data_IF_357227161232
#
_entry.id   IF_357227161232
#
_cell.length_a   1.000
_cell.length_b   1.000
_cell.length_c   1.000
_cell.angle_alpha   90.00
_cell.angle_beta   90.00
_cell.angle_gamma   90.00
#
_symmetry.space_group_name_H-M   'P 1'
#
loop_
_entity.id
_entity.type
_entity.pdbx_description
1 polymer ?
#
# COMPACT_ATOMS: atom_id res chain seq x y z
N UNK A 1 -3.98 11.56 25.81
CA UNK A 1 -3.97 11.05 24.42
C UNK A 1 -2.94 10.76 23.90
N UNK A 2 -2.25 10.05 23.34
CA UNK A 2 -1.25 9.87 22.27
C UNK A 2 -2.17 10.20 21.00
N UNK A 3 -0.97 10.57 20.27
CA UNK A 3 -1.31 11.09 18.88
C UNK A 3 -0.44 10.24 17.61
N UNK A 4 -1.77 9.96 16.99
CA UNK A 4 -0.69 9.67 15.24
C UNK A 4 -1.62 10.63 14.90
N UNK A 5 -0.95 10.03 12.98
CA UNK A 5 -1.44 10.59 11.91
C UNK A 5 -0.72 9.69 10.81
N UNK A 6 -1.13 10.89 9.42
CA UNK A 6 -0.43 10.37 8.20
C UNK A 6 0.04 11.63 7.24
N UNK A 7 1.25 11.21 7.10
CA UNK A 7 2.14 12.25 5.92
C UNK A 7 1.68 12.65 4.73
N UNK A 8 1.40 13.42 3.75
CA UNK A 8 1.13 13.08 2.55
C UNK A 8 0.81 14.20 1.67
N UNK A 9 0.88 14.02 0.80
CA UNK A 9 0.21 14.95 -0.38
C UNK A 9 -0.63 14.35 -1.60
N UNK A 10 -1.52 14.68 -2.29
CA UNK A 10 -2.40 14.88 -1.75
C UNK A 10 -2.91 13.60 -0.55
N UNK A 11 -3.65 14.67 0.45
CA UNK A 11 -4.70 13.66 1.68
C UNK A 11 -6.20 13.25 2.28
N UNK A 12 -6.53 14.12 0.49
CA UNK A 12 -8.33 14.10 0.74
C UNK A 12 -8.83 12.75 0.73
N UNK A 13 -8.31 12.03 -0.05
CA UNK A 13 -9.00 10.56 -0.12
C UNK A 13 -8.57 9.37 1.08
N UNK A 14 -7.94 9.75 2.08
CA UNK A 14 -7.16 8.93 2.76
C UNK A 14 -8.26 8.93 3.81
N UNK A 15 -8.34 7.32 3.87
CA UNK A 15 -9.30 6.77 4.92
C UNK A 15 -8.66 6.25 6.15
N UNK A 16 -7.24 6.36 6.20
CA UNK A 16 -6.91 6.53 7.54
C UNK A 16 -7.20 6.88 8.44
N UNK A 17 -7.35 8.18 8.70
CA UNK A 17 -8.24 9.03 9.73
C UNK A 17 -9.66 8.48 10.95
N UNK A 18 -10.23 8.31 9.36
CA UNK A 18 -11.72 7.68 9.88
C UNK A 18 -11.29 6.37 10.08
N UNK A 19 -10.50 5.40 9.10
CA UNK A 19 -10.54 4.35 10.44
C UNK A 19 -9.77 3.73 11.74
N UNK A 20 -8.93 4.71 11.87
CA UNK A 20 -7.96 4.45 13.37
C UNK A 20 -8.98 5.41 14.22
N UNK A 21 -9.72 6.31 13.70
CA UNK A 21 -10.12 7.08 14.96
C UNK A 21 -11.41 6.14 15.56
N UNK A 22 -12.26 5.42 14.93
CA UNK A 22 -13.20 4.81 14.93
C UNK A 22 -12.91 3.37 15.57
N UNK A 23 -11.60 2.85 15.27
CA UNK A 23 -11.18 1.71 16.00
C UNK A 23 -10.44 2.24 17.57
N UNK A 24 -10.11 3.69 18.01
CA UNK A 24 -9.86 4.18 19.33
C UNK A 24 -10.90 4.44 20.00
N UNK A 25 -11.86 4.64 19.15
CA UNK A 25 -13.63 4.82 19.97
C UNK A 25 -14.04 3.63 20.40
N UNK A 26 -13.89 2.49 19.37
CA UNK A 26 -14.74 1.24 19.72
C UNK A 26 -13.95 0.61 20.96
N UNK A 27 -12.70 0.43 20.84
CA UNK A 27 -11.71 -0.16 22.15
C UNK A 27 -11.64 1.24 23.19
N UNK A 28 -11.86 2.61 23.54
CA UNK A 28 -11.90 3.04 24.29
C UNK A 28 -10.15 3.47 24.42
N UNK A 29 -9.79 3.26 23.36
CA UNK A 29 -8.01 3.73 23.39
C UNK A 29 -8.06 5.49 23.16
N UNK A 30 -7.04 5.75 24.60
CA UNK A 30 -6.64 7.53 24.48
C UNK A 30 -5.89 7.77 23.49
N UNK A 31 -6.24 7.61 21.86
CA UNK A 31 -5.67 8.04 21.09
C UNK A 31 -6.13 9.06 20.23
N UNK A 32 -5.83 10.01 19.16
CA UNK A 32 -6.51 10.20 17.85
C UNK A 32 -5.51 10.30 17.18
N UNK A 33 -6.20 10.09 15.64
CA UNK A 33 -5.16 10.24 14.14
C UNK A 33 -5.69 11.02 13.38
N UNK A 34 -4.56 12.37 12.66
CA UNK A 34 -5.02 12.91 11.89
C UNK A 34 -4.47 12.93 10.78
N UNK A 35 -4.89 13.66 10.01
CA UNK A 35 -4.11 13.69 8.55
C UNK A 35 -2.91 15.42 8.48
N UNK A 36 -1.80 14.97 8.17
CA UNK A 36 -1.09 15.94 8.17
C UNK A 36 -0.39 16.49 6.47
N UNK A 37 -1.17 17.24 6.04
CA UNK A 37 -1.02 17.35 4.43
C UNK A 37 0.89 18.28 4.25
N UNK A 38 1.54 17.76 3.89
CA UNK A 38 3.01 18.37 3.47
C UNK A 38 2.75 18.64 2.55
N UNK A 39 3.17 20.02 1.89
CA UNK A 39 3.49 20.47 0.41
C UNK A 39 5.35 20.20 0.57
N UNK A 40 6.11 20.06 1.21
CA UNK A 40 7.40 19.27 0.56
C UNK A 40 7.85 18.57 1.81
N UNK A 41 8.51 17.37 1.91
CA UNK A 41 8.86 16.29 3.40
C UNK A 41 9.50 17.18 3.72
N UNK A 42 10.49 17.87 3.88
CA UNK A 42 10.71 19.29 4.75
C UNK A 42 10.44 19.78 5.77
N UNK A 43 8.81 19.84 5.26
CA UNK A 43 7.26 19.97 6.41
C UNK A 43 7.25 18.89 7.74
N UNK A 44 7.71 18.07 7.74
CA UNK A 44 7.56 16.71 8.43
C UNK A 44 8.43 17.43 9.80
N UNK A 45 9.46 17.95 9.93
CA UNK A 45 9.96 18.51 10.88
C UNK A 45 8.91 19.41 12.00
N UNK A 46 8.30 20.28 11.20
CA UNK A 46 6.98 21.59 11.59
C UNK A 46 6.28 20.40 12.25
N UNK A 47 5.84 19.51 11.44
CA UNK A 47 4.79 18.70 12.12
C UNK A 47 5.12 17.78 13.67
N UNK A 48 6.72 17.21 13.82
CA UNK A 48 6.85 16.58 14.48
C UNK A 48 7.07 17.93 15.97
N UNK A 49 8.02 18.94 15.26
CA UNK A 49 8.04 20.31 16.80
C UNK A 49 6.49 20.50 16.87
N UNK A 50 5.64 20.72 16.57
CA UNK A 50 3.87 21.15 16.43
C UNK A 50 3.34 20.37 17.16
N UNK A 51 3.77 18.99 17.42
CA UNK A 51 2.85 18.17 17.65
C UNK A 51 3.65 17.05 19.01
N UNK A 52 3.45 17.67 20.44
CA UNK A 52 4.98 17.60 21.27
C UNK A 52 4.27 15.23 21.64
N UNK A 53 3.57 15.17 21.33
CA UNK A 53 2.08 13.64 22.11
C UNK A 53 2.19 13.06 20.57
N UNK A 54 3.40 13.14 19.64
CA UNK A 54 3.10 12.34 18.06
C UNK A 54 3.82 11.30 18.52
N UNK A 55 3.33 9.58 18.57
CA UNK A 55 4.02 8.24 18.51
C UNK A 55 4.05 7.58 17.56
N UNK A 56 3.41 7.83 16.50
CA UNK A 56 3.41 7.61 15.20
C UNK A 56 3.07 7.87 13.89
N UNK A 57 3.62 7.30 12.83
CA UNK A 57 2.92 8.22 11.65
C UNK A 57 2.66 7.42 10.05
N UNK A 58 2.00 7.32 9.74
CA UNK A 58 2.20 6.31 8.31
C UNK A 58 2.56 7.67 7.72
N UNK A 59 2.98 7.19 6.00
CA UNK A 59 3.49 8.12 5.30
C UNK A 59 3.30 7.28 4.01
N UNK A 60 2.31 8.65 3.08
CA UNK A 60 1.85 8.18 1.84
C UNK A 60 2.75 8.89 0.94
N UNK A 61 2.09 8.94 -0.28
CA UNK A 61 2.62 9.52 -1.94
C UNK A 61 2.70 10.76 -1.19
N UNK A 62 3.51 11.71 -1.58
CA UNK A 62 4.85 11.17 -2.53
C UNK A 62 6.09 10.78 -1.66
N UNK A 63 6.02 10.57 -0.40
CA UNK A 63 7.20 10.79 0.69
C UNK A 63 7.96 9.33 1.10
N UNK A 64 7.31 8.18 0.59
CA UNK A 64 8.06 7.07 1.28
C UNK A 64 9.06 6.49 1.04
N UNK A 65 9.72 7.36 -0.09
CA UNK A 65 11.56 7.05 -0.13
C UNK A 65 11.92 8.52 0.52
N UNK A 66 11.18 9.78 0.38
CA UNK A 66 11.92 10.89 0.67
C UNK A 66 12.03 10.99 2.48
N UNK A 67 11.46 10.51 3.14
CA UNK A 67 11.27 10.04 4.60
C UNK A 67 12.32 9.37 4.78
N UNK A 68 12.86 8.49 4.20
CA UNK A 68 13.94 8.41 4.81
C UNK A 68 15.08 8.96 5.51
N UNK A 69 15.40 9.92 4.94
CA UNK A 69 16.36 10.96 5.33
C UNK A 69 16.45 11.82 6.81
N UNK A 70 15.22 11.77 7.40
CA UNK A 70 14.81 12.49 8.41
C UNK A 70 14.32 10.72 9.37
N UNK A 71 14.79 9.98 9.26
CA UNK A 71 15.13 8.67 10.47
C UNK A 71 16.31 8.45 10.67
N UNK A 72 16.52 7.96 12.44
CA UNK A 72 17.57 7.82 12.92
C UNK A 72 17.47 6.35 13.31
N UNK A 73 16.72 5.56 12.62
CA UNK A 73 16.90 3.90 11.86
C UNK A 73 15.65 3.87 11.07
N UNK A 74 16.18 2.68 10.03
CA UNK A 74 15.41 1.95 9.28
C UNK A 74 15.28 0.89 9.61
N UNK A 75 13.84 0.21 9.60
CA UNK A 75 14.27 -1.38 9.70
C UNK A 75 14.37 -2.01 8.37
N UNK A 76 15.45 -3.52 8.99
CA UNK A 76 15.20 -3.88 7.91
C UNK A 76 14.97 -4.62 6.48
N UNK A 77 13.58 -4.89 6.37
CA UNK A 77 13.06 -5.28 5.52
C UNK A 77 12.24 -3.49 4.50
N UNK A 78 12.50 -2.56 5.46
CA UNK A 78 12.22 -1.07 5.01
C UNK A 78 13.52 -0.91 4.36
N UNK A 79 14.64 -0.82 4.67
CA UNK A 79 16.12 -0.71 4.18
C UNK A 79 16.15 -1.19 2.32
N UNK A 80 15.80 -2.68 2.16
CA UNK A 80 15.60 -3.63 1.32
C UNK A 80 14.68 -2.76 0.34
N UNK A 81 13.83 -2.79 0.88
CA UNK A 81 12.36 -1.99 0.00
C UNK A 81 12.83 -1.28 -0.28
N UNK A 82 13.59 -0.05 0.24
CA UNK A 82 13.83 1.57 0.00
C UNK A 82 13.01 2.21 -0.02
N UNK A 83 11.45 2.12 0.60
CA UNK A 83 10.49 2.81 0.80
C UNK A 83 10.09 2.77 2.29
N UNK A 84 9.58 3.72 3.15
CA UNK A 84 8.86 3.34 4.75
C UNK A 84 7.73 4.47 4.29
N UNK A 85 6.49 3.49 4.96
CA UNK A 85 5.50 3.48 5.08
C UNK A 85 4.85 3.59 6.60
N UNK A 86 5.52 3.26 7.27
CA UNK A 86 5.05 3.61 9.28
C UNK A 86 6.25 3.85 9.76
N UNK A 87 6.29 5.04 10.78
CA UNK A 87 7.34 5.23 11.23
C UNK A 87 6.88 5.42 12.73
N UNK A 88 7.43 4.73 13.45
CA UNK A 88 7.52 4.76 15.11
C UNK A 88 8.26 5.66 15.62
N UNK A 89 7.69 6.44 16.77
CA UNK A 89 7.85 7.77 17.90
C UNK A 89 8.44 7.04 18.60
N UNK A 90 9.55 7.56 19.19
CA UNK A 90 10.09 7.02 20.55
C UNK A 90 10.56 7.49 21.06
N UNK A 91 11.35 7.76 22.73
CA UNK A 91 12.27 8.70 23.28
C UNK A 91 13.56 8.15 23.77
N UNK A 92 14.50 8.82 23.33
CA UNK A 92 16.21 8.12 23.45
C UNK A 92 16.79 9.37 23.59
N UNK A 93 17.41 8.99 24.99
CA UNK A 93 18.43 10.05 25.81
C UNK A 93 17.93 11.43 25.81
N UNK A 94 16.33 11.61 26.40
CA UNK A 94 15.83 12.95 26.25
C UNK A 94 15.28 13.29 24.93
N UNK A 95 15.84 12.50 23.85
CA UNK A 95 15.24 13.22 22.13
C UNK A 95 14.48 12.30 21.44
N UNK A 96 13.51 12.62 20.70
CA UNK A 96 12.61 11.75 19.53
C UNK A 96 13.44 10.75 18.90
N UNK A 97 13.47 9.50 18.93
CA UNK A 97 14.05 8.39 18.40
C UNK A 97 12.75 8.19 17.35
N UNK A 98 12.84 8.04 15.83
CA UNK A 98 12.17 8.21 14.46
C UNK A 98 13.06 6.47 14.06
N UNK A 99 12.09 5.77 13.76
CA UNK A 99 12.35 4.53 13.45
C UNK A 99 11.33 3.86 12.31
N UNK A 100 11.50 4.04 11.22
CA UNK A 100 10.92 3.43 9.70
C UNK A 100 10.95 2.48 9.88
N UNK A 101 9.55 1.53 8.84
CA UNK A 101 9.18 0.31 8.42
C UNK A 101 8.47 1.02 7.37
N UNK A 102 8.25 -0.86 6.45
CA UNK A 102 7.37 -0.78 6.06
C UNK A 102 6.08 -1.88 5.87
N UNK A 103 4.84 -1.84 5.72
CA UNK A 103 3.55 -2.46 6.12
C UNK A 103 2.63 -2.82 5.10
N UNK A 104 3.29 -2.20 3.90
CA UNK A 104 2.55 -2.71 2.59
C UNK A 104 3.04 -3.97 2.29
N UNK A 105 4.58 -4.16 2.09
CA UNK A 105 4.71 -5.97 1.62
C UNK A 105 3.79 -6.80 2.69
N UNK A 106 3.42 -6.42 3.95
CA UNK A 106 2.61 -7.46 4.59
C UNK A 106 1.53 -7.76 4.65
N UNK A 107 0.93 -6.60 4.17
CA UNK A 107 -0.56 -5.80 4.16
C UNK A 107 -1.36 -6.62 2.70
N UNK A 108 -0.16 -6.44 1.86
CA UNK A 108 -0.05 -6.84 0.47
C UNK A 108 -0.17 -8.72 0.76
N UNK A 109 1.02 -9.33 1.30
CA UNK A 109 1.26 -10.43 1.64
C UNK A 109 0.11 -11.39 1.71
N UNK A 110 -0.34 -10.87 2.78
CA UNK A 110 -2.01 -11.14 3.78
C UNK A 110 -2.69 -11.46 2.47
N UNK A 111 -2.90 -10.55 1.88
CA UNK A 111 -4.50 -10.06 0.76
C UNK A 111 -4.50 -11.23 0.08
N UNK A 112 -3.14 -11.02 -0.86
CA UNK A 112 -3.17 -12.04 -1.74
C UNK A 112 -2.80 -13.28 -1.50
N UNK A 113 -2.65 -13.97 -0.04
CA UNK A 113 -1.94 -15.04 -0.07
C UNK A 113 -3.54 -15.79 -0.81
N UNK A 114 -4.64 -16.14 -0.11
CA UNK A 114 -5.70 -16.84 -0.31
C UNK A 114 -6.05 -17.03 -1.37
N UNK A 115 -5.51 -15.99 -2.85
CA UNK A 115 -6.22 -16.21 -3.84
C UNK A 115 -5.04 -17.31 -5.16
N UNK A 116 -4.01 -16.85 -4.43
CA UNK A 116 -2.35 -17.49 -5.12
C UNK A 116 -2.75 -18.66 -5.61
N UNK A 117 -2.58 -19.50 -6.46
CA UNK A 117 -2.89 -20.99 -6.87
C UNK A 117 -1.31 -21.64 -7.41
N UNK A 118 -1.07 -23.11 -7.29
CA UNK A 118 0.40 -23.22 -8.14
C UNK A 118 0.53 -22.78 -9.30
N UNK A 119 -0.14 -22.64 -10.22
CA UNK A 119 0.08 -22.25 -11.33
C UNK A 119 1.16 -20.70 -11.37
N UNK A 120 0.74 -19.76 -10.14
CA UNK A 120 0.65 -17.74 -10.53
C UNK A 120 2.27 -18.22 -10.13
N UNK A 121 3.19 -18.36 -11.12
CA UNK A 121 4.88 -18.43 -10.87
C UNK A 121 5.22 -16.98 -11.39
N UNK A 122 4.54 -16.12 -12.36
CA UNK A 122 4.42 -15.37 -12.14
C UNK A 122 3.98 -14.02 -12.52
N UNK A 123 4.31 -12.75 -12.11
CA UNK A 123 3.77 -10.91 -11.93
C UNK A 123 3.87 -10.38 -12.62
N UNK A 124 3.38 -9.53 -12.84
CA UNK A 124 3.50 -8.02 -13.85
C UNK A 124 2.84 -7.07 -12.54
N UNK A 125 3.47 -5.56 -12.54
CA UNK A 125 3.59 -4.74 -11.34
C UNK A 125 3.53 -3.98 -12.42
N UNK A 126 2.23 -3.19 -12.27
CA UNK A 126 2.14 -1.75 -13.43
C UNK A 126 1.86 -1.00 -12.30
N UNK A 127 3.44 -0.14 -12.54
CA UNK A 127 3.49 1.07 -11.93
C UNK A 127 4.74 0.85 -11.51
N UNK A 128 6.02 1.92 -10.88
CA UNK A 128 7.21 2.08 -10.63
C UNK A 128 7.31 2.88 -9.59
N UNK A 129 6.14 2.89 -8.33
CA UNK A 129 6.34 4.41 -7.47
C UNK A 129 6.38 3.38 -6.20
N UNK A 130 6.27 4.38 -5.21
CA UNK A 130 6.87 3.93 -3.66
C UNK A 130 6.22 2.49 -3.00
N UNK A 131 4.99 2.23 -3.78
CA UNK A 131 3.64 1.33 -3.13
C UNK A 131 4.36 -0.04 -3.93
N UNK A 132 5.20 0.43 -5.32
CA UNK A 132 5.54 -1.18 -5.73
C UNK A 132 6.56 -1.59 -5.74
N UNK A 133 7.19 -0.81 -4.66
CA UNK A 133 8.67 -1.82 -4.18
C UNK A 133 8.12 -2.35 -3.51
N UNK A 134 7.22 -1.68 -2.26
CA UNK A 134 6.56 -3.07 -1.04
C UNK A 134 5.80 -4.04 -2.02
N UNK A 135 5.09 -4.11 -3.05
CA UNK A 135 4.58 -5.39 -3.55
C UNK A 135 5.74 -6.27 -4.28
N UNK A 136 6.82 -5.92 -4.82
CA UNK A 136 7.68 -6.23 -5.35
C UNK A 136 8.70 -7.10 -4.53
N UNK A 137 8.71 -6.56 -3.29
CA UNK A 137 9.15 -7.34 -1.99
C UNK A 137 8.37 -8.81 -1.60
N UNK A 138 7.10 -8.48 -1.16
CA UNK A 138 6.15 -8.93 -1.21
C UNK A 138 6.06 -10.75 -2.37
N UNK A 139 6.30 -10.26 -3.68
CA UNK A 139 6.40 -11.21 -4.44
C UNK A 139 7.59 -12.03 -4.37
N UNK A 140 8.23 -11.56 -4.40
CA UNK A 140 9.94 -12.35 -4.31
C UNK A 140 10.00 -12.99 -2.77
N UNK A 141 9.32 -12.62 -2.08
CA UNK A 141 8.83 -13.78 -0.37
C UNK A 141 7.69 -14.83 -0.51
N UNK A 142 7.46 -14.64 -1.60
CA UNK A 142 6.17 -15.33 -2.32
C UNK A 142 7.09 -16.15 -3.46
N UNK A 143 8.62 -16.33 -3.72
CA UNK A 143 8.99 -16.69 -4.70
C UNK A 143 8.24 -16.73 -6.26
N UNK A 144 7.75 -15.24 -6.52
CA UNK A 144 6.85 -14.91 -7.76
C UNK A 144 8.15 -14.40 -8.66
N UNK A 145 8.03 -14.66 -9.73
CA UNK A 145 9.14 -14.08 -10.65
C UNK A 145 8.61 -12.85 -11.43
N UNK A 146 9.03 -11.94 -10.66
CA UNK A 146 8.31 -10.27 -11.10
C UNK A 146 9.16 -9.31 -12.47
N UNK A 147 8.23 -8.83 -13.20
CA UNK A 147 8.17 -7.76 -13.79
C UNK A 147 7.39 -6.44 -14.01
N UNK A 148 8.84 -5.47 -13.67
CA UNK A 148 7.49 -3.82 -14.01
C UNK A 148 6.92 -3.47 -14.91
N UNK A 149 5.80 -3.12 -15.33
CA UNK A 149 5.42 -2.42 -16.56
C UNK A 149 5.25 -1.02 -16.30
N UNK A 150 5.80 -0.39 -17.00
CA UNK A 150 6.15 1.38 -16.94
C UNK A 150 6.04 1.73 -17.86
N UNK A 151 5.26 3.19 -18.05
CA UNK A 151 5.54 4.33 -19.58
C UNK A 151 6.64 4.21 -20.04
N UNK A 152 7.87 4.51 -18.74
CA UNK A 152 9.06 4.56 -19.07
C UNK A 152 9.76 3.33 -19.25
N UNK A 153 10.72 3.02 -20.37
CA UNK A 153 11.10 1.91 -20.90
C UNK A 153 12.36 1.63 -20.20
N UNK A 154 13.30 2.17 -19.66
CA UNK A 154 13.92 2.21 -18.62
C UNK A 154 14.05 1.57 -17.32
N UNK A 155 12.32 1.16 -16.67
CA UNK A 155 12.11 0.70 -15.87
C UNK A 155 11.08 -0.38 -16.09
N UNK A 156 11.34 -0.98 -16.97
CA UNK A 156 10.82 -2.59 -17.27
C UNK A 156 10.23 -2.44 -18.55
N UNK A 157 9.19 -3.61 -18.87
CA UNK A 157 8.46 -3.54 -19.91
C UNK A 157 7.38 -2.35 -20.35
N UNK A 158 7.30 -1.97 -21.54
CA UNK A 158 5.80 -1.01 -21.75
C UNK A 158 5.03 -1.73 -21.65
N UNK A 159 3.79 -1.09 -22.26
CA UNK A 159 2.39 -1.30 -21.59
C UNK A 159 2.28 -2.00 -23.37
N UNK A 160 2.90 -1.27 -24.41
CA UNK A 160 2.81 -1.80 -25.85
C UNK A 160 3.77 -2.95 -26.12
N UNK A 161 4.68 -3.42 -25.10
CA UNK A 161 4.93 -4.52 -25.25
C UNK A 161 4.31 -6.24 -25.08
N UNK A 162 3.20 -5.94 -23.84
CA UNK A 162 2.45 -6.45 -23.62
C UNK A 162 1.77 -7.73 -24.95
N UNK A 163 2.63 -8.92 -24.85
CA UNK A 163 1.94 -9.51 -25.62
C UNK A 163 0.61 -10.58 -25.22
N UNK A 164 0.24 -11.61 -26.35
CA UNK A 164 -0.48 -12.61 -25.77
C UNK A 164 0.67 -13.49 -24.91
N UNK A 165 1.61 -13.97 -25.60
CA UNK A 165 2.95 -15.10 -24.64
C UNK A 165 3.21 -14.42 -23.65
N UNK A 166 3.76 -13.20 -23.16
CA UNK A 166 3.70 -12.06 -22.01
C UNK A 166 2.63 -12.66 -20.85
N UNK A 167 1.52 -12.08 -21.48
CA UNK A 167 0.10 -12.66 -20.81
C UNK A 167 0.21 -13.96 -20.20
N UNK A 168 0.22 -14.72 -20.75
CA UNK A 168 0.16 -16.37 -20.65
C UNK A 168 1.17 -17.06 -19.87
N UNK A 169 2.45 -16.36 -20.01
CA UNK A 169 2.78 -16.30 -18.80
C UNK A 169 3.25 -15.80 -17.46
N UNK A 170 2.99 -14.57 -17.20
CA UNK A 170 2.20 -13.72 -16.19
C UNK A 170 0.73 -13.44 -15.73
N UNK A 171 0.91 -14.34 -15.17
CA UNK A 171 -0.67 -14.88 -14.92
C UNK A 171 -1.15 -13.81 -13.30
N UNK A 172 -0.53 -13.05 -12.76
CA UNK A 172 -0.74 -12.24 -11.74
C UNK A 172 -0.62 -11.14 -12.72
N UNK A 173 -1.19 -10.07 -12.22
CA UNK A 173 -1.21 -8.63 -12.60
C UNK A 173 -1.58 -7.77 -11.26
N UNK A 174 -0.78 -6.85 -10.87
CA UNK A 174 -1.03 -5.96 -10.01
C UNK A 174 -0.76 -4.53 -10.46
N UNK A 175 -1.97 -3.91 -10.10
CA UNK A 175 -1.80 -2.24 -11.03
C UNK A 175 -1.40 -1.61 -9.11
N UNK A 176 -0.54 -0.77 -9.52
CA UNK A 176 0.15 0.14 -8.08
C UNK A 176 0.08 1.57 -8.91
N UNK A 177 -0.36 1.96 -9.67
CA UNK A 177 -0.69 3.23 -10.28
C UNK A 177 -2.02 3.53 -9.69
N UNK A 178 -2.31 4.96 -9.68
CA UNK A 178 -3.45 5.79 -9.95
C UNK A 178 -4.46 5.61 -10.35
N UNK A 179 -4.50 5.18 -11.97
CA UNK A 179 -5.08 5.05 -12.97
C UNK A 179 -6.39 4.35 -12.69
N UNK A 180 -7.37 4.82 -12.81
CA UNK A 180 -8.91 4.25 -12.10
C UNK A 180 -9.54 5.00 -10.86
N UNK A 181 -8.56 5.48 -9.78
CA UNK A 181 -8.73 6.24 -8.08
C UNK A 181 -9.93 7.25 -8.85
N UNK A 182 -11.42 6.72 -7.59
CA UNK A 182 -11.81 8.51 -7.65
C UNK A 182 -10.98 9.86 -7.78
N UNK A 183 -11.51 10.75 -8.46
CA UNK A 183 -12.78 10.94 -9.32
C UNK A 183 -12.57 10.22 -10.71
N UNK A 184 -11.33 9.83 -11.18
CA UNK A 184 -11.07 9.16 -12.43
C UNK A 184 -10.75 8.01 -12.91
N UNK A 185 -12.25 7.61 -12.65
CA UNK A 185 -12.88 5.78 -12.67
C UNK A 185 -13.07 5.84 -13.77
N UNK A 186 -13.06 6.58 -15.00
CA UNK A 186 -13.46 5.53 -15.98
C UNK A 186 -11.58 5.39 -16.70
N UNK A 187 -11.06 5.57 -16.31
CA UNK A 187 -9.12 4.92 -16.48
C UNK A 187 -8.95 3.80 -16.18
N UNK A 188 -8.33 3.08 -17.04
CA UNK A 188 -7.70 1.73 -16.47
C UNK A 188 -6.32 1.63 -16.75
N UNK A 189 -5.79 0.84 -16.50
CA UNK A 189 -4.15 0.46 -17.13
C UNK A 189 -4.91 -0.33 -18.61
N UNK A 190 -3.67 0.18 -19.64
CA UNK A 190 -3.96 0.11 -20.99
C UNK A 190 -3.12 -1.74 -21.05
N UNK A 191 -3.68 -2.32 -20.95
CA UNK A 191 -3.22 -4.24 -20.84
C UNK A 191 -4.16 -4.67 -21.87
N UNK A 192 -3.77 -5.55 -22.72
CA UNK A 192 -4.54 -6.54 -23.59
C UNK A 192 -5.32 -7.43 -23.17
N UNK A 193 -6.30 -6.96 -22.58
CA UNK A 193 -7.70 -7.37 -21.93
C UNK A 193 -7.82 -8.87 -22.38
N UNK A 194 -8.19 -8.88 -23.40
CA UNK A 194 -8.70 -10.10 -24.29
C UNK A 194 -7.62 -10.95 -24.11
N UNK A 195 -6.88 -10.84 -23.84
CA UNK A 195 -5.74 -12.28 -23.47
C UNK A 195 -5.78 -12.84 -22.45
N UNK A 196 -6.74 -12.14 -21.45
CA UNK A 196 -7.04 -12.73 -19.81
C UNK A 196 -8.01 -13.74 -20.35
N UNK A 197 -7.78 -14.45 -19.00
CA UNK A 197 -8.26 -15.77 -18.70
C UNK A 197 -9.05 -16.30 -17.18
N UNK A 198 -9.76 -17.16 -17.04
CA UNK A 198 -9.24 -17.92 -15.79
C UNK A 198 -8.46 -18.07 -14.59
N UNK A 199 -7.29 -18.33 -15.24
CA UNK A 199 -5.90 -18.31 -14.71
C UNK A 199 -5.61 -17.08 -14.20
N UNK A 200 -6.09 -16.51 -14.86
CA UNK A 200 -5.33 -15.03 -14.34
C UNK A 200 -6.02 -14.53 -12.61
N UNK A 201 -5.05 -14.28 -12.04
CA UNK A 201 -5.10 -12.98 -10.57
C UNK A 201 -4.93 -11.77 -10.94
N UNK A 202 -5.67 -10.82 -10.87
CA UNK A 202 -5.82 -9.44 -11.27
C UNK A 202 -5.93 -8.56 -9.83
N UNK A 203 -4.80 -7.95 -9.55
CA UNK A 203 -5.19 -7.17 -7.97
C UNK A 203 -5.19 -5.68 -8.29
N UNK A 204 -5.94 -4.64 -7.82
CA UNK A 204 -5.54 -3.69 -7.64
C UNK A 204 -4.99 -3.06 -6.07
N UNK A 205 -4.29 -2.35 -6.15
CA UNK A 205 -4.05 -1.74 -4.73
C UNK A 205 -5.16 -0.24 -4.59
N UNK A 206 -6.06 -0.05 -5.31
CA UNK A 206 -6.97 0.93 -5.27
C UNK A 206 -8.42 0.32 -5.13
N UNK A 207 -9.00 0.43 -3.70
CA UNK A 207 -10.31 0.26 -2.76
C UNK A 207 -11.59 1.51 -2.96
N UNK A 208 -11.32 2.17 -3.84
CA UNK A 208 -12.29 3.35 -3.87
C UNK A 208 -11.55 4.39 -5.52
N UNK A 209 -12.42 3.53 -6.46
CA UNK A 209 -14.18 2.85 -6.49
C UNK A 209 -13.82 0.92 -5.67
N UNK A 210 -14.64 0.59 -5.10
CA UNK A 210 -14.24 -0.81 -4.56
C UNK A 210 -13.92 -1.74 -6.07
N UNK A 211 -14.89 -1.42 -6.91
CA UNK A 211 -14.57 -2.23 -8.14
C UNK A 211 -14.25 -1.28 -9.46
N UNK A 212 -12.83 -1.23 -9.97
CA UNK A 212 -12.18 -0.39 -10.51
C UNK A 212 -12.80 -0.48 -12.30
N UNK A 213 -12.34 0.46 -13.48
CA UNK A 213 -12.56 -0.07 -14.79
C UNK A 213 -11.36 -1.66 -14.65
N UNK A 214 -10.43 -1.66 -14.47
CA UNK A 214 -9.09 -2.37 -14.04
C UNK A 214 -9.85 -3.80 -14.07
N UNK A 215 -10.74 -3.74 -12.90
CA UNK A 215 -11.25 -4.89 -12.10
C UNK A 215 -12.29 -5.66 -12.98
N UNK A 216 -12.89 -4.85 -13.47
CA UNK A 216 -14.70 -4.57 -14.20
C UNK A 216 -13.87 -5.71 -15.56
N UNK A 217 -13.03 -5.06 -16.47
CA UNK A 217 -12.78 -5.91 -17.51
C UNK A 217 -11.76 -6.85 -17.18
N UNK A 218 -11.00 -7.17 -16.19
CA UNK A 218 -10.66 -8.81 -15.96
C UNK A 218 -11.60 -9.41 -15.88
N UNK A 219 -12.75 -9.63 -14.64
CA UNK A 219 -13.89 -10.07 -14.58
C UNK A 219 -14.69 -10.42 -15.90
N UNK A 220 -14.74 -9.97 -16.70
CA UNK A 220 -15.51 -9.81 -17.77
C UNK A 220 -14.89 -10.98 -18.70
N UNK A 221 -13.86 -11.79 -18.37
CA UNK A 221 -12.48 -12.19 -19.26
C UNK A 221 -11.98 -13.54 -18.35
N UNK A 222 -13.11 -13.97 -17.04
CA UNK A 222 -13.29 -15.06 -15.84
C UNK A 222 -12.14 -14.85 -14.93
N UNK A 223 -11.46 -13.53 -15.06
CA UNK A 223 -9.79 -13.68 -14.24
C UNK A 223 -10.21 -13.44 -12.70
N UNK A 224 -9.71 -14.39 -11.81
CA UNK A 224 -9.83 -13.42 -10.21
C UNK A 224 -9.37 -12.47 -9.85
N UNK A 225 -10.42 -11.57 -9.65
CA UNK A 225 -10.47 -10.45 -8.99
C UNK A 225 -9.99 -9.65 -7.63
N UNK A 226 -8.97 -8.86 -7.17
CA UNK A 226 -8.67 -8.50 -5.97
C UNK A 226 -8.66 -6.99 -5.75
N UNK A 227 -9.43 -6.24 -5.00
CA UNK A 227 -9.25 -4.62 -4.84
C UNK A 227 -7.95 -4.14 -3.24
N UNK A 228 -7.81 -3.00 -3.55
CA UNK A 228 -6.92 -2.72 -2.66
C UNK A 228 -7.49 -2.94 -1.06
N UNK A 229 -8.61 -3.49 -0.44
CA UNK A 229 -9.82 -3.12 0.67
C UNK A 229 -8.83 -3.78 1.49
N UNK A 230 -8.63 -5.55 1.26
CA UNK A 230 -7.93 -6.10 2.41
C UNK A 230 -6.11 -6.02 2.91
N UNK A 231 -5.78 -5.27 1.68
CA UNK A 231 -4.46 -5.05 1.58
C UNK A 231 -3.75 -3.56 2.90
N UNK A 232 -4.98 -2.70 2.44
CA UNK A 232 -5.67 -1.11 3.39
C UNK A 232 -5.89 -1.77 5.07
N UNK A 233 -6.46 -2.82 5.11
CA UNK A 233 -6.81 -3.31 6.57
C UNK A 233 -5.57 -3.93 6.98
N UNK A 234 -4.86 -4.59 6.45
CA UNK A 234 -3.90 -5.36 7.19
C UNK A 234 -2.40 -4.34 7.16
N UNK A 235 -2.42 -3.88 6.51
CA UNK A 235 -1.14 -2.41 6.28
C UNK A 235 -1.57 -1.64 7.82
N UNK A 236 -2.85 -1.50 8.00
CA UNK A 236 -3.01 -0.36 9.23
C UNK A 236 -3.18 -1.23 10.55
N UNK A 237 -3.58 -2.49 10.22
CA UNK A 237 -3.23 -3.34 11.53
C UNK A 237 -1.67 -3.61 12.30
N UNK A 238 -1.07 -4.01 10.85
CA UNK A 238 0.70 -4.11 11.19
C UNK A 238 1.42 -2.68 11.42
N UNK A 239 0.70 -1.47 11.09
CA UNK A 239 0.90 0.08 11.38
C UNK A 239 0.80 -0.33 12.64
N UNK A 240 -0.21 -0.15 13.60
CA UNK A 240 -0.91 0.33 14.85
C UNK A 240 0.44 -1.15 15.82
N UNK A 241 0.72 -2.33 15.41
CA UNK A 241 1.14 -3.24 15.95
C UNK A 241 2.40 -2.89 15.87
N UNK A 242 3.06 -2.55 15.42
CA UNK A 242 4.12 -1.48 15.44
C UNK A 242 4.07 -0.90 15.93
N UNK A 243 3.58 0.47 16.56
CA UNK A 243 3.64 1.63 17.09
C UNK A 243 3.21 1.05 18.57
N UNK A 244 2.36 0.36 19.13
CA UNK A 244 1.78 -0.35 20.25
C UNK A 244 2.46 -1.50 20.77
N UNK A 245 2.94 -2.38 20.12
CA UNK A 245 3.68 -3.71 20.18
C UNK A 245 2.27 -4.72 20.06
N UNK A 246 1.44 -4.81 20.49
CA UNK A 246 0.16 -4.91 20.75
C UNK A 246 -1.04 -4.76 19.28
N UNK A 247 -1.74 -5.73 19.07
CA UNK A 247 -2.82 -6.22 17.96
C UNK A 247 -3.81 -5.05 18.18
N UNK A 248 -4.55 -4.30 17.23
CA UNK A 248 -5.93 -3.41 16.96
C UNK A 248 -6.70 -4.99 17.01
N UNK A 249 -7.85 -4.88 17.73
CA UNK A 249 -8.78 -5.87 17.83
C UNK A 249 -9.74 -5.91 16.04
N UNK A 250 -9.61 -6.71 15.13
CA UNK A 250 -10.55 -6.00 14.40
C UNK A 250 -11.79 -7.39 14.40
N UNK A 251 -12.87 -6.76 14.82
CA UNK A 251 -14.37 -7.28 14.83
C UNK A 251 -14.43 -7.59 13.33
N UNK A 252 -14.74 -8.44 12.56
CA UNK A 252 -15.08 -9.22 11.46
C UNK A 252 -16.66 -8.38 10.65
N UNK A 253 -17.13 -7.76 11.68
CA UNK A 253 -18.23 -6.54 10.97
C UNK A 253 -18.17 -6.00 10.15
N UNK A 254 -16.88 -5.56 9.67
CA UNK A 254 -16.78 -4.73 8.42
C UNK A 254 -16.11 -5.63 7.53
N UNK A 255 -16.16 -6.78 6.85
CA UNK A 255 -15.81 -7.27 5.96
C UNK A 255 -17.42 -7.86 4.93
N UNK A 256 -18.15 -7.57 5.96
CA UNK A 256 -19.36 -7.83 5.01
C UNK A 256 -20.03 -7.20 4.38
N UNK A 257 -19.47 -5.32 4.45
CA UNK A 257 -20.41 -4.43 3.57
C UNK A 257 -19.57 -3.47 2.69
N UNK A 258 -18.72 -4.30 1.71
CA UNK A 258 -18.27 -3.68 0.78
C UNK A 258 -17.97 -4.52 -0.10
#
# INVERSE_FOLDING_TARGET
>A
MKQYGVIGNPLHHSYSKAYFNEKFQEQAIDARYDNYLLPTIKDVMKVLNDTPNLCGLNVTIPYKEQVMEYLDEIDDEAKEIGAVNVIKITEKNGKRFLKGYNSDWFGFTEAIKPFVKPHHTHALILGTGGASKGILYALKKLKINTQFVSRDPSKGLTYKQLTKEILQQYTIIVNTTPVGTFPEVKHCPPIPYHFLTDKHLVYDLIYNPIRTLFLHQAETRGATTCNGWQMFLNQAHKAYVIWEGKDLITNKKHVEKI
#
